data_IF_867985715835
#
_entry.id   IF_867985715835
#
_cell.length_a   1.000
_cell.length_b   1.000
_cell.length_c   1.000
_cell.angle_alpha   90.00
_cell.angle_beta   90.00
_cell.angle_gamma   90.00
#
_symmetry.space_group_name_H-M   'P 1'
#
loop_
_entity.id
_entity.type
_entity.pdbx_description
1 polymer ?
#
# COMPACT_ATOMS: atom_id res chain seq x y z
N UNK A 1 -4.77 25.63 11.82
CA UNK A 1 -3.63 25.77 11.11
C UNK A 1 -3.24 24.71 10.79
N UNK A 2 -3.20 24.38 9.41
CA UNK A 2 -2.88 22.91 9.10
C UNK A 2 -0.96 22.67 8.87
N UNK A 3 -0.95 22.29 10.22
CA UNK A 3 0.31 22.26 10.24
C UNK A 3 0.88 20.76 9.49
N UNK A 4 0.14 20.23 8.87
CA UNK A 4 0.61 18.94 7.90
C UNK A 4 1.39 19.49 6.34
N UNK A 5 2.22 19.24 6.39
CA UNK A 5 2.80 19.44 5.08
C UNK A 5 3.88 18.03 4.49
N UNK A 6 3.61 17.49 3.25
CA UNK A 6 3.59 16.53 2.21
C UNK A 6 5.72 16.98 1.84
N UNK A 7 6.38 16.05 2.66
CA UNK A 7 8.08 16.40 2.76
C UNK A 7 7.80 14.86 1.74
N UNK A 8 9.27 15.27 0.81
CA UNK A 8 9.87 14.01 0.51
C UNK A 8 11.01 14.43 -0.43
N UNK A 9 11.71 13.37 0.27
CA UNK A 9 13.55 13.01 -0.04
C UNK A 9 13.96 12.37 -0.87
N UNK A 10 14.42 12.50 -1.91
CA UNK A 10 15.57 11.76 -2.78
C UNK A 10 17.47 11.66 -2.58
N UNK A 11 17.70 10.76 -2.34
CA UNK A 11 18.79 10.38 -1.78
C UNK A 11 19.50 9.71 -2.86
N UNK A 12 21.15 9.64 -3.06
CA UNK A 12 21.74 8.83 -3.63
C UNK A 12 21.96 7.36 -3.12
N UNK A 13 23.16 6.95 -3.70
CA UNK A 13 23.49 5.30 -3.38
C UNK A 13 24.34 5.57 -2.16
N UNK A 14 24.87 6.30 -2.19
CA UNK A 14 25.91 6.83 -1.17
C UNK A 14 25.31 7.26 0.29
N UNK A 15 23.68 7.87 0.02
CA UNK A 15 23.35 8.83 1.24
C UNK A 15 23.37 9.98 1.36
N UNK A 16 23.48 10.15 -0.03
CA UNK A 16 23.76 12.00 0.10
C UNK A 16 22.58 12.22 -0.79
N UNK A 17 21.74 13.52 -0.04
CA UNK A 17 20.34 14.33 -0.68
C UNK A 17 20.79 14.83 -2.18
N UNK A 18 20.11 14.23 -2.83
CA UNK A 18 19.96 14.60 -5.01
C UNK A 18 19.06 15.91 -4.09
N UNK A 19 17.64 15.81 -3.62
CA UNK A 19 16.68 16.40 -3.46
C UNK A 19 16.06 16.68 -2.30
N UNK A 20 15.38 17.62 -1.76
CA UNK A 20 14.31 17.73 -0.94
C UNK A 20 13.38 18.74 -1.35
N UNK A 21 11.87 18.20 -1.25
CA UNK A 21 11.11 19.29 -1.32
C UNK A 21 9.54 19.41 -0.38
N UNK A 22 9.28 20.32 0.32
CA UNK A 22 8.40 20.21 0.89
C UNK A 22 7.31 21.02 0.33
N UNK A 23 5.94 20.94 0.44
CA UNK A 23 4.67 21.00 -0.20
C UNK A 23 3.92 21.84 0.88
N UNK A 24 2.71 22.59 0.51
CA UNK A 24 1.93 22.90 1.68
C UNK A 24 0.58 22.29 1.39
N UNK A 25 0.82 20.90 0.67
CA UNK A 25 -0.42 20.08 0.60
C UNK A 25 -0.78 19.12 2.15
N UNK A 26 -1.70 19.32 2.57
CA UNK A 26 -2.50 18.76 3.32
C UNK A 26 -2.12 16.67 3.58
N UNK A 27 -1.18 16.52 2.93
CA UNK A 27 -1.23 15.29 2.57
C UNK A 27 -0.70 14.76 3.53
N UNK A 28 -0.49 12.86 4.02
CA UNK A 28 -0.18 12.15 4.71
C UNK A 28 0.17 11.34 4.01
N UNK A 29 1.48 11.11 3.22
CA UNK A 29 1.72 9.95 2.30
C UNK A 29 2.23 8.84 3.36
N UNK A 30 1.63 8.02 2.85
CA UNK A 30 2.03 6.15 3.31
C UNK A 30 2.82 4.93 2.46
N UNK A 31 2.62 5.49 1.25
CA UNK A 31 3.32 4.78 -0.03
C UNK A 31 3.77 5.46 -1.21
N UNK A 32 4.66 4.48 -1.42
CA UNK A 32 5.22 5.47 -2.90
C UNK A 32 5.95 4.17 -3.35
N UNK A 33 5.78 4.58 -5.35
CA UNK A 33 6.36 4.24 -6.38
C UNK A 33 7.14 4.61 -6.91
N UNK A 34 8.07 4.23 -8.23
CA UNK A 34 8.63 4.90 -9.02
C UNK A 34 8.20 4.64 -10.38
N UNK A 35 7.80 5.13 -11.37
CA UNK A 35 7.33 4.85 -12.50
C UNK A 35 8.60 4.78 -13.28
N UNK A 36 8.33 3.83 -14.65
CA UNK A 36 9.13 3.82 -15.84
C UNK A 36 9.51 4.92 -16.25
N UNK A 37 8.86 6.03 -16.29
CA UNK A 37 9.52 7.36 -16.53
C UNK A 37 10.38 8.61 -15.74
N UNK A 38 10.47 7.87 -14.70
CA UNK A 38 11.43 8.75 -13.87
C UNK A 38 10.46 9.48 -12.73
N UNK A 39 9.31 9.42 -13.08
CA UNK A 39 8.44 9.91 -11.83
C UNK A 39 8.18 8.98 -10.74
N UNK A 40 7.07 9.89 -9.80
CA UNK A 40 6.84 9.44 -8.34
C UNK A 40 5.25 8.91 -8.40
N UNK A 41 4.74 7.78 -7.78
CA UNK A 41 3.55 8.11 -7.50
C UNK A 41 3.53 7.47 -5.95
N UNK A 42 2.91 8.70 -5.06
CA UNK A 42 2.58 8.61 -3.40
C UNK A 42 0.99 8.46 -3.40
N UNK A 43 0.34 7.29 -2.78
CA UNK A 43 -0.47 7.06 -1.85
C UNK A 43 -0.81 7.75 -0.46
N UNK A 44 -1.77 8.54 -0.40
CA UNK A 44 -2.10 8.63 1.34
C UNK A 44 -3.51 9.26 1.53
N UNK A 45 -3.20 9.89 3.07
CA UNK A 45 -3.97 10.71 3.50
C UNK A 45 -4.34 12.19 3.00
N UNK A 46 -5.39 12.90 2.29
CA UNK A 46 -5.72 14.28 2.51
C UNK A 46 -6.22 14.90 3.02
N UNK A 47 -6.39 15.35 4.55
CA UNK A 47 -6.39 16.05 5.74
C UNK A 47 -6.74 17.40 5.91
N UNK A 48 -8.01 17.65 5.44
CA UNK A 48 -8.06 19.14 5.94
C UNK A 48 -8.54 19.22 7.30
N UNK A 49 -9.48 17.98 7.40
CA UNK A 49 -9.68 18.28 8.84
C UNK A 49 -8.92 17.34 9.93
N UNK A 50 -9.46 17.02 11.12
CA UNK A 50 -8.55 15.90 11.87
C UNK A 50 -9.68 14.76 11.87
N UNK A 51 -10.77 15.09 11.60
CA UNK A 51 -11.38 13.54 11.44
C UNK A 51 -12.20 13.35 10.13
N UNK A 52 -11.70 14.37 8.90
CA UNK A 52 -12.12 13.94 7.19
C UNK A 52 -10.91 13.74 6.85
N UNK A 53 -10.65 12.21 6.68
CA UNK A 53 -9.40 11.92 6.01
C UNK A 53 -9.63 11.30 4.71
N UNK A 54 -9.61 11.57 3.54
CA UNK A 54 -9.69 11.18 2.18
C UNK A 54 -8.63 10.72 1.41
N UNK A 55 -8.96 9.91 0.46
CA UNK A 55 -7.45 8.79 -0.63
C UNK A 55 -7.20 9.86 -0.81
N UNK A 56 -6.01 10.25 -1.41
CA UNK A 56 -5.34 10.73 -2.00
C UNK A 56 -4.27 10.14 -2.90
N UNK A 57 -3.44 10.23 -4.14
CA UNK A 57 -2.78 10.16 -4.82
C UNK A 57 -1.66 11.47 -5.24
N UNK A 58 -1.02 11.39 -5.61
CA UNK A 58 0.34 12.78 -5.97
C UNK A 58 1.31 12.18 -7.13
N UNK A 59 1.53 12.57 -7.74
CA UNK A 59 2.36 12.67 -9.08
C UNK A 59 3.42 13.50 -8.97
N UNK A 60 4.55 12.93 -8.89
CA UNK A 60 5.91 14.00 -8.89
C UNK A 60 6.67 13.16 -10.25
N UNK A 61 6.92 14.88 -10.80
CA UNK A 61 8.24 14.31 -11.65
C UNK A 61 9.47 13.72 -11.05
N UNK A 62 10.51 14.09 -11.99
CA UNK A 62 11.77 12.96 -11.51
C UNK A 62 12.64 14.14 -11.03
N UNK A 63 12.51 15.56 -10.70
CA UNK A 63 12.94 16.58 -9.93
C UNK A 63 11.94 16.80 -8.74
N UNK A 64 11.05 16.11 -8.56
CA UNK A 64 10.14 16.02 -7.32
C UNK A 64 9.17 17.50 -7.24
N UNK A 65 8.73 17.76 -8.34
CA UNK A 65 7.84 18.75 -8.74
C UNK A 65 5.92 17.69 -9.05
N UNK A 66 5.21 18.67 -8.24
CA UNK A 66 4.27 17.67 -8.37
C UNK A 66 3.33 18.16 -9.98
N UNK A 67 3.26 16.84 -10.87
CA UNK A 67 2.55 17.31 -11.70
C UNK A 67 0.76 16.95 -11.52
N UNK A 68 0.16 16.51 -10.57
CA UNK A 68 -0.98 15.92 -10.11
C UNK A 68 -1.08 15.82 -9.04
N UNK A 69 -2.33 16.04 -8.34
CA UNK A 69 -2.94 15.73 -7.37
C UNK A 69 -4.01 14.81 -7.72
N UNK A 70 -4.83 14.21 -7.05
CA UNK A 70 -6.30 13.55 -6.99
C UNK A 70 -6.75 13.22 -5.96
N UNK A 71 -7.79 13.68 -5.38
CA UNK A 71 -8.35 13.46 -4.08
C UNK A 71 -9.92 13.06 -4.37
N UNK A 72 -9.84 11.41 -3.57
CA UNK A 72 -11.06 10.54 -3.99
C UNK A 72 -11.85 10.92 -2.81
N UNK A 73 -13.21 10.95 -3.25
CA UNK A 73 -14.19 10.88 -2.12
C UNK A 73 -14.80 9.48 -1.48
N UNK A 74 -13.37 9.08 -0.93
CA UNK A 74 -13.44 7.92 -0.28
C UNK A 74 -12.61 7.70 1.11
N UNK A 75 -13.08 7.46 2.26
CA UNK A 75 -12.43 7.04 3.40
C UNK A 75 -11.29 6.99 3.38
N UNK A 76 -9.97 7.60 4.06
CA UNK A 76 -8.91 7.04 4.14
C UNK A 76 -8.67 6.62 4.93
N UNK A 77 -8.16 5.10 5.23
CA UNK A 77 -7.53 4.58 6.45
C UNK A 77 -6.23 5.34 6.53
N UNK A 78 -5.54 4.63 7.71
CA UNK A 78 -4.17 5.78 8.09
C UNK A 78 -3.10 4.75 7.48
N UNK A 79 -3.35 3.78 6.33
CA UNK A 79 -2.08 3.27 5.84
C UNK A 79 -2.90 2.84 4.22
N UNK A 80 -2.75 3.20 3.31
CA UNK A 80 -2.46 2.36 2.03
C UNK A 80 -0.99 2.12 1.44
N UNK A 81 -1.24 1.24 0.83
CA UNK A 81 0.01 0.87 0.15
C UNK A 81 -0.24 0.88 -1.69
N UNK A 82 0.45 1.27 -2.67
CA UNK A 82 0.30 1.40 -4.01
C UNK A 82 1.27 0.50 -4.82
N UNK A 83 1.23 -0.42 -5.69
CA UNK A 83 1.84 -0.60 -6.79
C UNK A 83 1.27 -0.95 -8.12
N UNK A 84 2.05 -0.68 -9.37
CA UNK A 84 2.10 -0.97 -10.25
C UNK A 84 1.34 -2.68 -11.01
N UNK A 85 0.26 -2.80 -11.58
CA UNK A 85 -0.14 -4.18 -12.07
C UNK A 85 0.47 -4.39 -13.40
N UNK A 86 0.46 -5.82 -13.42
CA UNK A 86 0.90 -5.99 -15.09
C UNK A 86 0.42 -5.90 -16.22
N UNK A 87 -0.98 -5.03 -16.27
CA UNK A 87 -1.82 -3.84 -17.34
C UNK A 87 -1.18 -2.86 -17.37
N UNK A 88 -0.43 -2.21 -16.56
CA UNK A 88 0.34 -1.05 -16.16
C UNK A 88 -0.48 -0.11 -15.45
N UNK A 89 -1.18 -0.44 -14.96
CA UNK A 89 -2.44 0.37 -13.72
C UNK A 89 -2.10 0.54 -12.64
N UNK A 90 -2.34 1.26 -11.59
CA UNK A 90 -2.18 1.20 -9.93
C UNK A 90 -3.18 0.32 -8.87
N UNK A 91 -2.93 -0.63 -8.32
CA UNK A 91 -3.96 -1.01 -7.10
C UNK A 91 -3.06 -0.33 -6.13
N UNK A 92 -4.27 0.13 -5.09
CA UNK A 92 -4.25 0.14 -3.65
C UNK A 92 -4.54 -0.66 -2.69
N UNK A 93 -4.07 -0.67 -1.93
CA UNK A 93 -4.63 -1.58 -0.50
C UNK A 93 -4.30 -0.91 0.57
N UNK A 94 -5.55 -0.88 1.61
CA UNK A 94 -6.05 -0.30 3.16
C UNK A 94 -6.77 -0.54 3.50
N UNK A 95 -7.00 -0.43 4.60
CA UNK A 95 -8.19 -1.25 5.75
C UNK A 95 -8.35 -2.26 5.14
N UNK A 96 -9.59 -2.50 4.83
CA UNK A 96 -10.02 -3.75 4.64
C UNK A 96 -10.58 -3.54 3.21
N UNK A 97 -10.07 -2.57 2.60
CA UNK A 97 -10.34 -2.57 0.89
C UNK A 97 -9.24 -2.56 -0.25
N UNK A 98 -9.50 -3.12 -1.11
CA UNK A 98 -8.44 -2.97 -2.30
C UNK A 98 -8.93 -2.07 -3.62
N UNK A 99 -8.41 -1.36 -4.11
CA UNK A 99 -8.64 -0.24 -5.35
C UNK A 99 -8.16 -0.70 -6.21
N UNK A 100 -8.56 -0.71 -7.62
CA UNK A 100 -7.76 -0.92 -8.84
C UNK A 100 -7.80 1.19 -9.78
N UNK A 101 -6.51 1.45 -9.84
CA UNK A 101 -7.30 2.66 -10.48
C UNK A 101 -6.52 3.10 -11.63
N UNK A 102 -6.74 3.98 -12.95
CA UNK A 102 -6.37 3.53 -14.01
C UNK A 102 -5.00 4.45 -14.03
N UNK A 103 -3.74 4.47 -14.34
CA UNK A 103 -2.74 4.65 -14.16
C UNK A 103 -2.54 6.31 -15.34
N UNK A 104 -3.49 6.53 -15.92
CA UNK A 104 -3.58 7.69 -17.07
C UNK A 104 -4.32 8.36 -16.44
N UNK A 105 -5.73 7.84 -16.62
CA UNK A 105 -6.81 8.80 -16.24
C UNK A 105 -7.00 9.12 -14.85
N UNK A 106 -6.32 8.38 -13.86
CA UNK A 106 -6.51 8.40 -12.46
C UNK A 106 -8.10 7.84 -11.84
N UNK A 107 -8.83 7.52 -13.27
CA UNK A 107 -10.59 6.99 -12.94
C UNK A 107 -9.80 5.65 -11.92
N UNK A 108 -11.39 5.37 -11.16
CA UNK A 108 -10.94 4.29 -10.39
C UNK A 108 -11.80 2.89 -11.35
N UNK A 109 -10.94 1.80 -11.47
CA UNK A 109 -11.62 0.87 -12.62
C UNK A 109 -12.52 -0.10 -11.56
N UNK A 110 -12.15 -0.15 -10.21
CA UNK A 110 -13.20 -1.16 -9.64
C UNK A 110 -12.43 -0.73 -8.28
N UNK A 111 -13.62 -1.33 -6.99
CA UNK A 111 -13.04 -0.63 -5.59
C UNK A 111 -13.85 -2.52 -5.07
N UNK A 112 -12.86 -3.22 -4.09
CA UNK A 112 -13.72 -4.40 -3.30
C UNK A 112 -12.97 -4.40 -2.02
N UNK A 113 -14.20 -4.21 -1.36
CA UNK A 113 -14.61 -4.53 0.05
C UNK A 113 -14.27 -6.06 0.51
N UNK A 114 -13.53 -6.13 1.54
CA UNK A 114 -13.50 -7.82 1.56
C UNK A 114 -13.75 -7.71 3.18
N UNK A 115 -14.68 -8.47 3.77
CA UNK A 115 -15.04 -8.71 5.37
C UNK A 115 -13.92 -9.39 5.98
N UNK A 116 -12.97 -8.27 6.71
CA UNK A 116 -11.84 -8.98 7.24
C UNK A 116 -11.92 -7.54 8.44
N UNK A 117 -11.92 -8.44 9.85
CA UNK A 117 -12.22 -7.22 10.91
C UNK A 117 -10.44 -6.41 11.36
N UNK A 118 -9.60 -6.50 9.72
CA UNK A 118 -7.98 -6.65 10.01
C UNK A 118 -7.69 -5.48 8.61
N UNK A 119 -6.62 -5.07 8.85
CA UNK A 119 -5.89 -3.73 7.82
C UNK A 119 -4.85 -4.54 6.94
N UNK A 120 -5.10 -4.50 5.65
CA UNK A 120 -3.89 -4.63 5.03
C UNK A 120 -2.83 -3.72 5.06
N UNK A 121 -2.13 -4.41 4.71
CA UNK A 121 -0.26 -3.94 4.85
C UNK A 121 0.24 -4.05 3.45
N UNK A 122 0.16 -4.93 2.70
CA UNK A 122 1.56 -4.82 1.56
C UNK A 122 0.13 -5.85 0.65
N UNK A 123 0.03 -5.51 -0.67
CA UNK A 123 0.05 -6.07 -1.72
C UNK A 123 0.76 -6.24 -2.83
N UNK A 124 0.73 -7.29 -4.10
CA UNK A 124 1.63 -7.62 -4.63
C UNK A 124 0.94 -7.86 -6.20
N UNK A 125 1.07 -7.65 -7.42
CA UNK A 125 0.17 -8.10 -8.62
C UNK A 125 0.87 -9.06 -8.97
N UNK A 126 0.59 -10.08 -9.64
CA UNK A 126 1.15 -11.64 -10.23
C UNK A 126 1.46 -11.46 -11.27
N UNK A 127 2.15 -12.09 -12.19
CA UNK A 127 2.34 -12.06 -13.55
C UNK A 127 0.92 -12.37 -14.61
N UNK A 128 -0.13 -13.30 -13.62
CA UNK A 128 -1.29 -13.75 -14.50
C UNK A 128 -2.15 -12.69 -14.00
N UNK A 129 -2.45 -11.47 -13.59
CA UNK A 129 -2.76 -10.10 -13.50
C UNK A 129 -3.83 -10.61 -12.11
N UNK A 130 -3.67 -11.21 -11.11
CA UNK A 130 -4.07 -11.96 -10.07
C UNK A 130 -3.37 -10.67 -9.12
N UNK A 131 -3.72 -11.31 -7.92
CA UNK A 131 -2.99 -10.13 -6.56
C UNK A 131 -2.85 -11.38 -5.14
N UNK A 132 -1.83 -10.93 -4.26
CA UNK A 132 -2.08 -11.30 -3.22
C UNK A 132 -1.53 -9.95 -1.90
N UNK A 133 -2.87 -9.94 -1.29
CA UNK A 133 -2.77 -9.16 -0.31
C UNK A 133 -2.77 -9.48 1.10
N UNK A 134 -1.71 -8.77 1.93
CA UNK A 134 -1.67 -9.80 3.11
C UNK A 134 -1.94 -8.28 4.18
N UNK A 135 -2.45 -8.74 5.40
CA UNK A 135 -2.88 -7.42 6.47
C UNK A 135 -2.85 -8.81 7.58
N UNK A 136 -2.65 -7.96 9.02
CA UNK A 136 -2.70 -8.63 10.38
C UNK A 136 -2.08 -9.96 10.45
N UNK A 137 -2.96 -11.07 10.44
CA UNK A 137 -3.25 -12.30 10.34
C UNK A 137 -3.83 -13.16 8.93
N UNK A 138 -3.80 -12.07 8.17
CA UNK A 138 -5.08 -12.62 6.79
C UNK A 138 -4.05 -12.53 5.44
N UNK A 139 -4.00 -13.92 4.43
CA UNK A 139 -3.42 -13.57 3.47
C UNK A 139 -4.61 -13.91 2.42
N UNK A 140 -4.74 -12.78 1.83
CA UNK A 140 -5.82 -13.38 0.81
C UNK A 140 -5.00 -13.10 -0.91
N UNK A 141 -5.80 -14.18 -1.38
CA UNK A 141 -5.44 -14.58 -2.92
C UNK A 141 -6.69 -13.85 -3.91
N UNK A 142 -6.60 -12.99 -4.86
CA UNK A 142 -7.82 -12.65 -5.67
C UNK A 142 -7.40 -12.49 -7.22
N UNK A 143 -8.50 -12.49 -7.91
CA UNK A 143 -8.44 -12.61 -9.31
C UNK A 143 -8.06 -11.41 -10.03
N UNK A 144 -7.83 -10.99 -11.34
CA UNK A 144 -7.58 -9.71 -11.91
C UNK A 144 -8.92 -8.24 -11.71
N UNK A 145 -9.55 -9.05 -11.22
CA UNK A 145 -10.85 -7.88 -11.25
C UNK A 145 -11.12 -7.78 -9.32
N UNK A 146 -10.12 -8.24 -8.53
CA UNK A 146 -10.39 -8.22 -7.32
C UNK A 146 -11.22 -8.70 -6.43
N UNK A 147 -11.77 -10.04 -7.19
CA UNK A 147 -12.70 -10.88 -6.27
C UNK A 147 -11.64 -11.81 -5.89
N UNK A 148 -11.94 -12.40 -4.35
CA UNK A 148 -11.31 -13.13 -3.52
C UNK A 148 -11.46 -14.65 -4.15
N UNK A 149 -10.15 -15.50 -4.11
CA UNK A 149 -9.97 -16.50 -4.55
C UNK A 149 -10.10 -17.47 -3.77
N UNK A 150 -8.88 -16.91 -2.33
CA UNK A 150 -8.76 -17.92 -1.34
C UNK A 150 -8.54 -16.84 -0.42
N UNK A 151 -8.53 -17.23 1.14
CA UNK A 151 -7.99 -16.90 2.30
C UNK A 151 -6.97 -18.23 2.80
N UNK A 152 -5.88 -17.18 3.77
CA UNK A 152 -5.43 -18.09 4.84
C UNK A 152 -5.21 -17.26 6.06
N UNK A 153 -5.61 -17.91 7.09
CA UNK A 153 -5.51 -16.89 8.18
C UNK A 153 -4.59 -17.78 9.34
N UNK A 154 -3.79 -17.11 9.72
CA UNK A 154 -2.43 -17.26 10.32
C UNK A 154 -3.14 -17.59 11.98
N UNK A 155 -3.45 -18.50 12.60
CA UNK A 155 -3.85 -18.05 14.14
C UNK A 155 -2.48 -19.13 15.10
N UNK A 156 -2.39 -18.30 16.02
CA UNK A 156 -1.29 -18.84 17.12
C UNK A 156 -2.24 -19.23 18.34
N UNK A 157 -2.26 -20.02 18.73
CA UNK A 157 -2.44 -20.28 20.52
C UNK A 157 -1.65 -19.17 21.26
N UNK A 158 -2.39 -18.62 22.25
CA UNK A 158 -2.31 -17.37 22.86
C UNK A 158 -1.24 -16.85 23.07
N UNK A 159 -0.81 -16.40 21.29
CA UNK A 159 -0.24 -14.95 20.57
C UNK A 159 -1.13 -14.19 19.59
N UNK A 160 -1.13 -12.71 19.65
CA UNK A 160 -1.64 -11.75 18.44
C UNK A 160 0.12 -11.76 17.67
N UNK A 161 -0.62 -11.90 15.92
CA UNK A 161 0.33 -12.03 14.94
C UNK A 161 -0.05 -11.10 14.30
N UNK A 162 0.81 -9.91 13.69
CA UNK A 162 1.01 -8.94 12.78
C UNK A 162 1.86 -8.91 11.46
N UNK A 163 1.64 -9.07 10.27
CA UNK A 163 2.17 -9.91 9.03
C UNK A 163 2.07 -8.15 8.97
N UNK A 164 3.21 -7.98 8.34
CA UNK A 164 3.62 -6.40 7.55
C UNK A 164 3.99 -6.24 6.45
N UNK A 165 4.50 -7.23 5.86
CA UNK A 165 5.05 -7.10 4.71
C UNK A 165 5.38 -8.70 4.05
N UNK A 166 5.37 -8.71 2.66
CA UNK A 166 6.12 -9.98 1.98
C UNK A 166 6.33 -10.00 0.95
N UNK A 167 7.30 -11.27 0.45
CA UNK A 167 7.80 -10.66 -1.17
C UNK A 167 7.56 -12.66 -1.48
N UNK A 168 7.05 -12.38 -2.99
CA UNK A 168 6.73 -13.32 -3.81
C UNK A 168 8.45 -14.32 -4.20
N UNK A 169 8.28 -15.58 -4.18
CA UNK A 169 9.18 -16.36 -4.39
C UNK A 169 8.40 -17.38 -5.37
N UNK A 170 8.53 -17.08 -6.70
CA UNK A 170 7.51 -17.54 -7.76
C UNK A 170 6.11 -17.16 -7.85
N UNK A 171 5.40 -17.93 -8.65
CA UNK A 171 4.09 -17.37 -8.68
C UNK A 171 2.56 -18.24 -7.59
N UNK A 172 3.45 -18.89 -6.80
CA UNK A 172 2.31 -19.48 -5.59
C UNK A 172 3.15 -19.95 -4.93
N UNK A 173 4.41 -19.01 -4.35
CA UNK A 173 5.04 -18.82 -3.08
C UNK A 173 5.33 -17.26 -2.72
N UNK A 174 4.44 -17.54 -1.32
CA UNK A 174 5.56 -16.13 -0.38
C UNK A 174 6.03 -16.43 0.80
N UNK A 175 6.69 -15.41 0.98
CA UNK A 175 7.76 -15.23 2.14
C UNK A 175 6.77 -13.88 2.47
N UNK A 176 6.16 -14.09 4.37
CA UNK A 176 5.76 -13.09 5.29
C UNK A 176 6.62 -13.16 5.93
N UNK A 177 6.06 -11.75 6.46
CA UNK A 177 7.60 -11.07 7.72
C UNK A 177 6.17 -10.25 8.48
N UNK A 178 6.60 -10.57 9.71
CA UNK A 178 5.45 -9.94 10.56
C UNK A 178 6.09 -9.97 12.05
N UNK A 179 5.21 -9.72 13.06
CA UNK A 179 5.92 -9.86 14.36
C UNK A 179 4.72 -10.71 15.06
N UNK A 180 5.40 -11.30 16.02
CA UNK A 180 4.58 -12.24 16.78
C UNK A 180 4.36 -11.82 18.05
N UNK A 181 3.59 -11.87 19.18
CA UNK A 181 3.65 -10.93 20.16
C UNK A 181 3.22 -12.12 20.98
N UNK A 182 3.86 -12.72 22.22
CA UNK A 182 3.74 -13.72 23.38
C UNK A 182 3.57 -12.84 24.97
N UNK A 183 2.54 -12.64 25.62
CA UNK A 183 2.76 -11.98 26.52
C UNK A 183 3.34 -10.98 27.11
N UNK A 184 4.62 -10.68 26.99
CA UNK A 184 5.55 -9.64 27.06
C UNK A 184 6.60 -9.67 26.13
N UNK A 185 7.20 -10.62 25.09
CA UNK A 185 7.96 -10.70 24.18
C UNK A 185 7.50 -10.45 23.03
N UNK A 186 7.95 -9.82 21.93
CA UNK A 186 7.91 -9.40 20.94
C UNK A 186 9.04 -10.32 20.06
N UNK A 187 8.78 -11.22 18.90
CA UNK A 187 9.47 -12.05 17.91
C UNK A 187 9.51 -11.65 17.15
N UNK A 188 10.04 -11.35 15.73
CA UNK A 188 10.28 -11.41 14.67
C UNK A 188 9.57 -12.93 14.37
N UNK A 189 8.40 -12.17 12.93
CA UNK A 189 7.59 -13.68 12.35
C UNK A 189 8.21 -14.09 10.97
N UNK A 190 8.71 -15.18 10.54
CA UNK A 190 8.98 -15.32 9.10
C UNK A 190 8.43 -16.71 8.44
N UNK A 191 7.86 -16.79 7.40
CA UNK A 191 7.10 -17.74 7.20
C UNK A 191 7.00 -17.61 5.48
N UNK A 192 7.55 -19.02 5.07
CA UNK A 192 7.09 -19.54 3.20
C UNK A 192 5.89 -20.32 3.02
N UNK A 193 4.78 -19.52 2.68
CA UNK A 193 3.26 -19.76 2.66
C UNK A 193 3.07 -19.94 0.95
N UNK A 194 2.56 -21.50 0.71
CA UNK A 194 1.74 -21.52 -0.54
C UNK A 194 0.57 -20.83 -0.52
N UNK A 195 0.84 -20.24 -2.04
CA UNK A 195 -0.93 -19.52 -1.90
C UNK A 195 -1.67 -20.07 -3.06
#
# INVERSE_FOLDING_TARGET
MHTQTLCVLKIDEQGNTVWEKNYNEPIQPSSMIKTAFDSYILVGAYVEEEYNRRLALVELNSNGEIKQIEVYELEADSFFVIKQTVDGNYVLAGGNKVIKVNSNSWEIVWIKYYNCWFSFFDIESLSNGEFVVVGDNLILKLDSQGNQIKDVILQRDSAQLYLSSFVLEGNETIIVAGIVTLKYECKVYIAKIKI
#
